data_IF_973111149153
#
_entry.id   IF_973111149153
#
_cell.length_a   1.000
_cell.length_b   1.000
_cell.length_c   1.000
_cell.angle_alpha   90.00
_cell.angle_beta   90.00
_cell.angle_gamma   90.00
#
_symmetry.space_group_name_H-M   'P 1'
#
loop_
_entity.id
_entity.type
_entity.pdbx_description
1 polymer ?
#
# COMPACT_ATOMS: atom_id res chain seq x y z
N UNK A 1 36.96 -11.83 65.29
CA UNK A 1 36.59 -10.15 65.25
C UNK A 1 36.65 -9.39 66.61
N UNK A 2 35.36 -8.88 66.17
CA UNK A 2 35.09 -7.93 68.01
C UNK A 2 34.57 -8.95 69.03
N UNK A 3 34.94 -8.85 70.08
CA UNK A 3 34.18 -9.72 71.37
C UNK A 3 32.49 -9.69 71.17
N UNK A 4 31.82 -10.80 71.41
CA UNK A 4 30.55 -10.46 71.82
C UNK A 4 30.02 -9.27 72.40
N UNK A 5 30.61 -9.35 73.37
CA UNK A 5 30.19 -8.18 74.50
C UNK A 5 30.21 -6.55 73.97
N UNK A 6 30.98 -6.61 73.02
CA UNK A 6 31.11 -5.36 72.20
C UNK A 6 30.78 -5.55 70.58
N UNK A 7 30.19 -6.64 70.47
CA UNK A 7 30.16 -6.75 68.53
C UNK A 7 28.22 -6.53 68.98
N UNK A 8 27.99 -5.04 68.01
CA UNK A 8 26.35 -4.79 67.85
C UNK A 8 26.14 -5.56 66.82
N UNK A 9 26.99 -6.49 66.16
CA UNK A 9 26.37 -7.12 65.17
C UNK A 9 26.09 -8.69 65.53
N UNK A 10 25.73 -9.12 66.30
CA UNK A 10 26.43 -10.57 66.72
C UNK A 10 26.16 -11.75 65.93
N UNK A 11 25.11 -11.42 64.49
CA UNK A 11 25.12 -12.50 63.32
C UNK A 11 25.23 -12.18 62.21
N UNK A 12 26.58 -11.48 62.18
CA UNK A 12 27.32 -11.24 61.00
C UNK A 12 28.30 -12.37 60.63
N UNK A 13 28.46 -12.83 59.43
CA UNK A 13 28.98 -14.30 59.01
C UNK A 13 30.04 -14.07 59.09
N UNK A 14 30.61 -15.45 59.77
CA UNK A 14 32.24 -15.58 59.52
C UNK A 14 32.78 -15.32 58.42
N UNK A 15 34.16 -15.08 58.65
CA UNK A 15 34.84 -13.93 57.99
C UNK A 15 34.49 -12.94 56.86
N UNK A 16 33.40 -12.30 57.15
CA UNK A 16 32.52 -11.17 56.49
C UNK A 16 34.17 -9.89 57.11
N UNK A 17 33.81 -8.85 56.68
CA UNK A 17 35.06 -8.09 56.95
C UNK A 17 33.90 -6.99 57.93
N UNK A 18 34.83 -6.59 58.89
CA UNK A 18 33.60 -6.00 59.93
C UNK A 18 34.60 -4.56 60.16
N UNK A 19 33.65 -3.56 60.97
CA UNK A 19 34.16 -2.10 61.80
C UNK A 19 34.55 -2.44 63.52
N UNK A 20 34.89 -1.44 63.43
CA UNK A 20 35.14 -1.43 64.98
C UNK A 20 33.87 -2.00 65.78
N UNK A 21 32.77 -1.72 65.46
CA UNK A 21 31.52 -2.15 66.30
C UNK A 21 31.41 -3.99 66.20
N UNK A 22 32.14 -4.35 65.02
CA UNK A 22 31.72 -5.87 64.84
C UNK A 22 30.64 -5.83 63.40
N UNK A 23 30.65 -4.91 63.11
CA UNK A 23 29.25 -4.66 62.04
C UNK A 23 29.95 -4.57 60.49
N UNK A 24 29.02 -5.39 59.71
CA UNK A 24 29.75 -5.60 58.29
C UNK A 24 30.08 -4.07 57.47
N UNK A 25 31.42 -4.19 56.77
CA UNK A 25 31.20 -2.60 56.42
C UNK A 25 29.91 -2.69 55.16
N UNK A 26 30.01 -0.83 55.25
CA UNK A 26 28.92 -0.94 53.88
C UNK A 26 29.64 0.64 53.79
N UNK A 27 30.43 0.86 52.77
CA UNK A 27 31.50 1.16 51.78
C UNK A 27 30.44 2.81 51.51
N UNK A 28 29.71 2.65 51.05
CA UNK A 28 28.81 3.71 50.18
C UNK A 28 27.57 4.13 50.45
N UNK A 29 27.22 3.57 51.99
CA UNK A 29 26.12 3.61 53.02
C UNK A 29 24.57 3.31 52.14
N UNK A 30 24.50 2.76 51.63
CA UNK A 30 23.27 2.40 51.14
C UNK A 30 22.58 1.29 51.49
N UNK A 31 22.84 0.86 52.85
CA UNK A 31 22.24 -0.14 53.62
C UNK A 31 22.38 -1.50 53.52
N UNK A 32 23.02 -1.69 52.03
CA UNK A 32 23.59 -3.09 51.47
C UNK A 32 24.91 -3.65 52.13
N UNK A 33 25.50 -4.15 52.61
CA UNK A 33 26.85 -4.25 53.14
C UNK A 33 28.28 -4.72 52.19
N UNK A 34 29.25 -4.47 51.90
CA UNK A 34 29.99 -4.74 51.11
C UNK A 34 30.08 -5.87 50.03
N UNK A 35 29.88 -7.37 51.34
CA UNK A 35 29.57 -8.41 50.91
C UNK A 35 28.45 -8.82 50.30
N UNK A 36 27.62 -8.26 50.32
CA UNK A 36 26.11 -8.57 49.69
C UNK A 36 26.17 -7.42 48.42
N UNK A 37 26.89 -6.73 48.11
CA UNK A 37 26.56 -5.47 47.59
C UNK A 37 27.05 -6.03 46.36
N UNK A 38 26.79 -5.64 45.36
CA UNK A 38 27.42 -5.88 43.92
C UNK A 38 27.85 -4.48 43.30
N UNK A 39 27.47 -2.99 44.24
CA UNK A 39 28.07 -2.26 43.58
C UNK A 39 28.55 -1.34 44.53
N UNK A 40 29.84 -1.85 45.48
CA UNK A 40 30.17 -1.20 46.79
C UNK A 40 30.52 -0.31 46.76
N UNK A 41 31.13 0.55 45.84
CA UNK A 41 31.54 1.82 46.13
C UNK A 41 30.35 3.17 44.85
N UNK A 42 29.41 2.56 45.14
CA UNK A 42 28.12 3.47 44.29
C UNK A 42 26.71 3.26 44.77
N UNK A 43 25.77 3.87 46.12
CA UNK A 43 24.96 4.01 46.78
C UNK A 43 23.88 3.10 45.54
N UNK A 44 23.24 2.10 46.36
CA UNK A 44 22.27 1.97 45.51
C UNK A 44 20.93 1.38 45.79
N UNK A 45 20.00 0.60 45.46
CA UNK A 45 18.74 -0.21 46.29
C UNK A 45 18.92 -1.57 46.14
N UNK A 46 18.53 -1.74 47.65
CA UNK A 46 18.40 -3.29 48.14
C UNK A 46 17.93 -4.48 47.29
N UNK A 47 16.72 -3.81 46.49
CA UNK A 47 15.84 -4.49 45.73
C UNK A 47 16.95 -5.19 44.56
N UNK A 48 18.15 -4.40 44.32
CA UNK A 48 19.00 -4.70 43.01
C UNK A 48 20.48 -5.19 43.82
N UNK A 49 20.85 -5.58 44.85
CA UNK A 49 21.64 -5.59 45.82
C UNK A 49 22.69 -4.83 45.63
N UNK A 50 22.15 -3.43 45.88
CA UNK A 50 22.88 -2.27 46.30
C UNK A 50 23.33 -1.48 44.92
N UNK A 51 23.05 -2.09 43.77
CA UNK A 51 23.34 -1.07 42.79
C UNK A 51 22.14 -0.02 42.30
N UNK A 52 22.70 0.66 41.87
CA UNK A 52 21.76 2.42 41.09
C UNK A 52 20.97 1.75 40.81
N UNK A 53 19.62 2.35 40.56
CA UNK A 53 18.46 2.43 39.32
C UNK A 53 18.18 3.54 39.52
N UNK A 54 18.22 4.57 38.35
CA UNK A 54 18.36 6.09 38.13
C UNK A 54 16.69 6.14 37.92
N UNK A 55 16.59 5.74 37.21
CA UNK A 55 14.83 6.30 36.69
C UNK A 55 13.73 5.40 36.78
N UNK A 56 14.17 3.83 38.09
CA UNK A 56 13.57 3.38 39.07
C UNK A 56 12.45 1.82 37.90
N UNK A 57 12.94 1.78 37.25
CA UNK A 57 12.72 1.07 36.41
C UNK A 57 12.21 -0.71 36.46
N UNK A 58 13.58 -1.07 37.64
CA UNK A 58 13.88 -2.23 38.24
C UNK A 58 15.09 -3.16 37.49
N UNK A 59 15.65 -2.42 36.35
CA UNK A 59 16.80 -2.75 36.10
C UNK A 59 18.08 -1.78 36.55
N UNK A 60 19.04 -2.59 36.81
CA UNK A 60 20.47 -1.54 37.66
C UNK A 60 21.01 -0.33 36.44
N UNK A 61 21.61 0.72 36.55
CA UNK A 61 22.19 1.38 35.45
C UNK A 61 23.47 0.66 34.51
N UNK A 62 23.79 -0.12 35.05
CA UNK A 62 25.11 -0.93 34.56
C UNK A 62 24.23 -2.04 33.71
N UNK A 63 23.20 -2.32 33.76
CA UNK A 63 22.18 -3.15 32.80
C UNK A 63 21.50 -2.46 31.95
N UNK A 64 20.80 -1.54 32.16
CA UNK A 64 20.08 -1.01 31.56
C UNK A 64 20.64 0.22 30.24
N UNK A 65 20.13 -0.14 28.89
CA UNK A 65 20.17 0.73 27.92
C UNK A 65 20.26 1.86 28.03
N UNK A 66 18.93 1.93 28.58
CA UNK A 66 18.33 3.65 28.82
C UNK A 66 18.41 3.97 30.36
N UNK A 67 19.45 4.22 30.86
CA UNK A 67 19.34 4.09 32.41
C UNK A 67 18.54 5.90 32.72
N UNK A 68 18.02 6.71 31.94
CA UNK A 68 17.31 8.01 32.55
C UNK A 68 16.20 7.42 31.82
N UNK A 69 14.91 6.73 31.10
CA UNK A 69 14.05 6.70 31.04
C UNK A 69 13.33 5.26 31.45
N UNK A 70 12.64 5.21 32.27
CA UNK A 70 11.78 3.98 32.57
C UNK A 70 11.73 3.13 31.67
N UNK A 71 11.75 1.73 31.43
CA UNK A 71 11.32 0.83 30.50
C UNK A 71 11.49 -0.69 31.64
N UNK A 72 11.35 -1.34 30.10
CA UNK A 72 11.21 -3.56 30.97
C UNK A 72 12.24 -3.87 30.88
N UNK A 73 12.55 -4.71 31.41
CA UNK A 73 13.53 -5.70 31.84
C UNK A 73 13.76 -6.54 30.38
N UNK A 74 12.67 -6.85 29.90
CA UNK A 74 12.44 -7.46 28.54
C UNK A 74 13.13 -6.74 27.31
N UNK A 75 13.52 -5.62 27.31
CA UNK A 75 14.17 -4.59 26.57
C UNK A 75 15.15 -4.03 27.10
N UNK A 76 15.96 -4.33 28.48
CA UNK A 76 16.96 -3.95 28.69
C UNK A 76 17.08 -2.90 29.72
N UNK A 77 15.72 -2.47 29.99
CA UNK A 77 15.46 -1.07 30.74
C UNK A 77 15.01 -0.08 29.87
N UNK A 78 15.18 -0.78 28.57
CA UNK A 78 14.60 0.81 27.23
C UNK A 78 12.99 0.67 26.77
N UNK A 79 12.36 2.03 26.91
CA UNK A 79 10.92 2.13 26.80
C UNK A 79 10.33 1.72 25.67
N UNK A 80 9.13 1.17 25.17
CA UNK A 80 8.53 0.64 24.02
C UNK A 80 7.25 1.69 24.29
N UNK A 81 6.65 2.25 23.18
CA UNK A 81 5.60 2.71 23.82
C UNK A 81 4.55 2.25 22.61
N UNK A 82 4.48 1.53 21.95
CA UNK A 82 3.09 1.02 21.45
C UNK A 82 3.07 -0.58 21.93
N UNK A 83 4.04 -1.23 22.73
CA UNK A 83 3.61 -2.12 22.66
C UNK A 83 4.16 -3.16 22.26
N UNK A 84 4.83 -3.31 20.78
CA UNK A 84 5.05 -4.21 19.55
C UNK A 84 6.33 -5.06 19.67
N UNK A 85 7.21 -4.46 21.18
CA UNK A 85 8.32 -5.83 21.86
C UNK A 85 9.91 -4.88 20.97
N UNK A 86 10.04 -3.68 20.20
CA UNK A 86 10.82 -3.45 19.62
C UNK A 86 10.97 -1.97 20.83
N UNK A 87 12.26 -1.66 21.20
CA UNK A 87 12.67 -0.52 22.05
C UNK A 87 12.08 0.60 21.25
N UNK A 88 11.77 2.05 21.65
CA UNK A 88 11.49 3.10 20.80
C UNK A 88 12.93 3.93 20.03
N UNK A 89 13.89 3.62 20.38
CA UNK A 89 15.42 3.66 19.69
C UNK A 89 15.82 2.89 18.40
N UNK A 90 15.02 1.64 18.61
CA UNK A 90 15.34 1.02 17.71
C UNK A 90 14.01 0.65 16.61
N UNK A 91 12.85 1.50 16.86
CA UNK A 91 11.50 1.44 16.27
C UNK A 91 11.67 2.20 15.26
N UNK A 92 11.23 1.82 13.83
CA UNK A 92 10.79 2.70 12.91
C UNK A 92 9.65 3.09 12.53
N UNK A 93 8.59 2.32 12.82
CA UNK A 93 7.20 2.56 13.17
C UNK A 93 5.88 2.48 14.74
N UNK A 94 6.56 3.68 15.01
CA UNK A 94 6.12 4.04 16.82
C UNK A 94 4.83 3.82 17.05
N UNK A 95 3.47 3.30 15.90
CA UNK A 95 2.39 3.76 16.10
C UNK A 95 1.76 2.54 16.16
N UNK A 96 2.53 1.07 15.73
CA UNK A 96 2.34 -0.26 15.60
C UNK A 96 1.23 -0.74 16.43
N UNK A 97 -0.17 -0.99 15.18
CA UNK A 97 -1.10 -1.15 16.14
C UNK A 97 -0.77 -2.64 16.96
N UNK A 98 -1.40 -2.77 18.26
CA UNK A 98 -1.30 -3.98 19.33
C UNK A 98 -1.45 -5.28 19.05
N UNK A 99 -0.95 -6.42 19.23
CA UNK A 99 -0.77 -7.72 18.17
C UNK A 99 -0.68 -7.90 16.86
N UNK A 100 0.03 -6.78 16.41
CA UNK A 100 0.58 -7.04 14.65
C UNK A 100 2.03 -7.53 14.96
N UNK A 101 1.91 -8.75 14.00
CA UNK A 101 3.66 -8.98 13.74
C UNK A 101 4.15 -8.33 12.94
N UNK A 102 5.66 -7.88 13.64
CA UNK A 102 6.56 -7.01 13.22
C UNK A 102 8.07 -7.47 12.94
N UNK A 103 8.71 -6.68 12.26
CA UNK A 103 10.07 -7.21 11.97
C UNK A 103 10.46 -6.81 13.10
N UNK A 104 12.13 -6.76 12.99
CA UNK A 104 13.02 -6.13 14.25
C UNK A 104 13.60 -5.09 13.96
N UNK A 105 12.90 -4.15 13.98
CA UNK A 105 12.58 -2.51 13.71
C UNK A 105 11.27 -2.14 13.59
N UNK A 106 10.57 -2.80 14.16
CA UNK A 106 8.91 -2.31 14.78
C UNK A 106 8.16 -1.91 13.86
N UNK A 107 8.24 -2.34 12.59
CA UNK A 107 7.37 -2.34 11.41
C UNK A 107 6.63 -3.42 11.02
N UNK A 108 5.39 -3.53 10.66
CA UNK A 108 4.17 -4.51 10.28
C UNK A 108 4.89 -5.03 9.02
N UNK A 109 5.06 -6.24 8.92
CA UNK A 109 5.42 -7.40 8.04
C UNK A 109 4.56 -6.79 6.85
N UNK A 110 5.65 -6.47 5.21
CA UNK A 110 5.39 -6.58 3.93
C UNK A 110 6.32 -7.32 2.95
N UNK A 111 5.94 -8.52 2.70
CA UNK A 111 6.48 -9.41 1.74
C UNK A 111 6.79 -9.08 0.91
N UNK A 112 6.45 -8.07 -0.50
CA UNK A 112 7.01 -7.52 -1.51
C UNK A 112 7.38 -6.10 -1.48
N UNK A 113 7.59 -5.62 -0.37
CA UNK A 113 7.97 -4.06 -0.26
C UNK A 113 7.15 -3.21 -0.74
N UNK A 114 5.98 -3.48 -0.97
CA UNK A 114 4.88 -2.26 -1.67
C UNK A 114 4.18 -1.26 -0.70
N UNK A 115 4.77 -1.28 0.72
CA UNK A 115 4.18 -0.54 1.45
C UNK A 115 3.16 -0.40 2.38
N UNK A 116 2.42 -1.17 1.75
CA UNK A 116 1.55 -2.53 2.60
C UNK A 116 1.86 -3.46 3.30
N UNK A 117 1.20 -3.14 4.38
CA UNK A 117 1.29 -4.59 5.40
C UNK A 117 0.84 -5.88 5.14
N UNK A 118 1.65 -6.96 4.99
CA UNK A 118 0.51 -8.39 4.46
C UNK A 118 -1.15 -8.16 5.36
N UNK A 119 -0.95 -7.88 6.34
CA UNK A 119 -2.34 -7.88 6.58
C UNK A 119 -3.31 -7.48 6.01
N UNK A 120 -2.96 -5.80 5.10
CA UNK A 120 -4.10 -5.14 4.75
C UNK A 120 -3.83 -5.29 3.13
N UNK A 121 -2.80 -6.37 2.62
CA UNK A 121 -2.49 -6.25 1.11
C UNK A 121 -3.43 -7.37 0.71
N UNK A 122 -4.01 -6.89 -0.38
CA UNK A 122 -4.97 -7.81 -1.29
C UNK A 122 -4.21 -8.46 -2.43
N UNK A 123 -2.85 -7.95 -2.58
CA UNK A 123 -2.01 -8.32 -3.90
C UNK A 123 -0.45 -8.57 -3.27
N UNK A 124 -0.57 -9.29 -3.32
CA UNK A 124 1.25 -9.31 -2.13
C UNK A 124 2.52 -10.25 -3.17
N UNK A 125 2.32 -10.10 -4.19
CA UNK A 125 3.23 -10.21 -5.07
C UNK A 125 3.37 -9.23 -6.27
N UNK A 126 3.19 -7.76 -5.86
CA UNK A 126 3.14 -6.50 -6.40
C UNK A 126 4.60 -6.20 -6.65
N UNK A 127 5.08 -6.05 -8.30
CA UNK A 127 6.37 -5.61 -8.31
C UNK A 127 7.16 -4.21 -7.46
N UNK A 128 8.12 -4.65 -7.61
CA UNK A 128 9.03 -3.42 -6.74
C UNK A 128 8.91 -1.94 -7.73
N UNK A 129 8.68 -1.12 -6.84
CA UNK A 129 8.48 0.43 -7.83
C UNK A 129 7.07 0.41 -8.12
N UNK A 130 5.98 -0.18 -8.15
CA UNK A 130 4.70 -0.07 -9.02
C UNK A 130 3.86 1.18 -7.06
N UNK A 131 3.38 1.93 -7.82
CA UNK A 131 2.43 2.49 -6.93
C UNK A 131 1.27 1.41 -7.21
N UNK A 132 0.94 1.62 -5.62
CA UNK A 132 -0.43 0.92 -5.04
C UNK A 132 -1.27 1.79 -4.49
N UNK A 133 -2.74 1.63 -4.47
CA UNK A 133 -3.50 1.88 -3.21
C UNK A 133 -3.34 1.48 -1.68
N UNK A 134 -4.16 1.74 -1.29
CA UNK A 134 -4.19 1.28 0.31
C UNK A 134 -4.38 0.09 0.31
N UNK A 135 -4.52 -1.15 -0.50
CA UNK A 135 -4.61 -2.36 -0.42
C UNK A 135 -3.28 -3.29 -1.30
N UNK A 136 -2.41 -2.66 -1.11
CA UNK A 136 -1.36 -2.93 -2.04
C UNK A 136 -1.77 -3.25 -3.76
N UNK A 137 -2.77 -3.07 -3.92
CA UNK A 137 -3.24 -3.58 -5.49
C UNK A 137 -2.27 -2.16 -6.79
N UNK A 138 -1.98 -2.43 -7.74
CA UNK A 138 -1.43 -1.55 -8.44
C UNK A 138 -2.80 -0.26 -8.63
N UNK A 139 -2.50 0.48 -8.62
CA UNK A 139 -2.72 2.27 -8.94
C UNK A 139 -3.14 1.70 -10.78
N UNK A 140 -4.58 1.35 -10.62
CA UNK A 140 -4.99 2.07 -12.50
C UNK A 140 -4.70 3.03 -13.02
N UNK A 141 -3.99 3.54 -13.12
CA UNK A 141 -3.52 5.33 -14.19
C UNK A 141 -4.66 5.33 -14.04
N UNK A 142 -5.51 6.45 -13.39
CA UNK A 142 -6.62 7.54 -14.09
C UNK A 142 -6.67 7.74 -15.34
N UNK A 143 -7.25 7.30 -15.80
CA UNK A 143 -7.58 8.16 -17.46
C UNK A 143 -7.11 9.56 -17.70
N UNK A 144 -6.08 9.75 -18.21
CA UNK A 144 -5.76 11.47 -18.18
C UNK A 144 -7.06 12.32 -18.53
N UNK A 145 -7.36 13.26 -17.30
CA UNK A 145 -8.17 14.12 -17.85
C UNK A 145 -8.16 14.86 -19.37
N UNK A 146 -9.18 14.95 -20.10
CA UNK A 146 -9.01 15.36 -20.71
C UNK A 146 -8.81 14.75 -22.29
N UNK A 147 -9.66 13.59 -22.57
CA UNK A 147 -10.17 13.10 -23.06
C UNK A 147 -11.43 12.53 -23.03
N UNK A 148 -12.26 14.13 -23.51
CA UNK A 148 -13.85 14.56 -22.53
C UNK A 148 -13.90 14.71 -21.31
N UNK A 149 -14.85 15.86 -20.91
CA UNK A 149 -15.12 16.06 -19.54
C UNK A 149 -16.44 15.62 -19.65
N UNK A 150 -16.28 14.56 -19.18
CA UNK A 150 -17.92 13.78 -18.33
C UNK A 150 -17.45 12.54 -17.75
N UNK A 151 -18.13 12.18 -16.54
CA UNK A 151 -18.24 10.61 -16.29
C UNK A 151 -17.69 9.63 -16.52
N UNK A 152 -17.15 8.25 -16.49
CA UNK A 152 -17.04 6.88 -17.11
C UNK A 152 -17.95 6.33 -17.60
N UNK A 153 -18.50 7.01 -18.75
CA UNK A 153 -19.77 6.40 -19.92
C UNK A 153 -18.97 6.78 -21.10
N UNK A 154 -17.68 7.42 -21.47
CA UNK A 154 -17.75 8.21 -22.43
C UNK A 154 -17.44 7.46 -23.96
N UNK A 155 -18.46 6.95 -24.27
CA UNK A 155 -19.18 6.36 -26.26
C UNK A 155 -18.44 7.35 -26.79
N UNK A 156 -17.58 7.25 -27.38
CA UNK A 156 -17.53 8.06 -28.70
C UNK A 156 -18.15 7.53 -29.56
N UNK A 157 -19.08 8.69 -30.37
CA UNK A 157 -19.96 8.06 -31.28
C UNK A 157 -19.36 8.95 -32.81
N UNK A 158 -18.81 7.68 -33.66
CA UNK A 158 -18.49 8.20 -34.86
C UNK A 158 -19.80 7.61 -35.22
N UNK A 159 -20.14 9.03 -36.20
CA UNK A 159 -21.07 9.10 -37.43
C UNK A 159 -20.31 9.37 -39.26
N UNK A 160 -21.12 8.75 -40.05
CA UNK A 160 -20.76 7.82 -41.07
C UNK A 160 -22.02 9.00 -41.93
N UNK A 161 -21.98 8.60 -43.33
CA UNK A 161 -22.24 9.22 -44.58
C UNK A 161 -24.01 8.06 -44.75
N UNK A 162 -25.26 8.72 -45.10
CA UNK A 162 -26.18 7.69 -45.41
C UNK A 162 -25.84 6.67 -45.86
N UNK A 163 -26.54 5.72 -45.50
CA UNK A 163 -26.04 4.24 -46.06
C UNK A 163 -25.07 3.78 -46.31
N UNK A 164 -24.08 4.50 -45.70
CA UNK A 164 -22.72 4.11 -45.99
C UNK A 164 -21.60 3.85 -45.09
N UNK A 165 -20.44 3.03 -45.52
CA UNK A 165 -19.12 2.71 -43.97
C UNK A 165 -18.02 3.95 -44.74
N UNK A 166 -18.56 5.23 -45.18
CA UNK A 166 -17.71 6.35 -45.33
C UNK A 166 -17.66 7.65 -44.03
N UNK A 167 -16.82 7.26 -43.51
CA UNK A 167 -16.58 8.19 -42.28
C UNK A 167 -17.42 10.13 -42.45
N UNK A 168 -17.90 10.42 -42.04
CA UNK A 168 -18.06 12.30 -42.13
C UNK A 168 -17.13 12.95 -41.79
N UNK A 169 -16.31 13.95 -42.05
CA UNK A 169 -15.92 15.01 -41.61
C UNK A 169 -15.73 15.63 -40.27
N UNK A 170 -16.61 15.21 -39.44
CA UNK A 170 -17.13 15.57 -37.64
C UNK A 170 -16.46 14.51 -37.14
N UNK A 171 -16.00 13.64 -37.85
CA UNK A 171 -15.34 12.15 -37.04
C UNK A 171 -14.72 12.11 -37.23
N UNK A 172 -13.14 12.67 -37.43
CA UNK A 172 -11.89 12.41 -37.71
C UNK A 172 -11.06 13.66 -36.49
N UNK A 173 -11.85 14.77 -36.03
CA UNK A 173 -11.37 14.94 -34.72
C UNK A 173 -11.31 14.08 -33.69
N UNK A 174 -12.34 12.98 -33.29
CA UNK A 174 -12.69 12.92 -32.33
C UNK A 174 -12.03 11.17 -32.72
N UNK A 175 -11.59 11.00 -33.58
CA UNK A 175 -10.81 9.61 -34.08
C UNK A 175 -9.30 9.99 -33.78
N UNK A 176 -8.65 11.24 -34.08
CA UNK A 176 -7.35 11.48 -33.85
C UNK A 176 -7.16 11.72 -32.62
N UNK A 177 -8.21 11.84 -31.89
CA UNK A 177 -7.85 11.99 -29.96
C UNK A 177 -7.77 10.43 -29.47
N UNK A 178 -9.23 9.83 -30.15
CA UNK A 178 -8.74 8.69 -29.45
C UNK A 178 -7.09 7.80 -29.67
N UNK A 179 -7.31 8.17 -31.46
CA UNK A 179 -5.42 7.59 -31.30
C UNK A 179 -4.28 8.07 -30.52
N UNK A 180 -4.64 9.60 -30.77
CA UNK A 180 -3.72 10.03 -29.53
C UNK A 180 -3.15 9.61 -28.07
N UNK A 181 -4.63 9.60 -27.73
CA UNK A 181 -4.81 8.90 -26.19
C UNK A 181 -3.77 7.43 -26.63
N UNK A 182 -4.36 6.86 -27.56
CA UNK A 182 -4.07 5.23 -27.35
C UNK A 182 -2.29 5.15 -27.50
N UNK A 183 -2.06 6.02 -28.34
CA UNK A 183 -0.88 6.00 -28.61
C UNK A 183 0.42 6.60 -26.69
N UNK A 184 -0.25 7.30 -26.53
CA UNK A 184 0.07 7.47 -25.21
C UNK A 184 0.03 6.52 -23.93
N UNK A 185 -1.21 5.78 -24.41
CA UNK A 185 -1.35 4.87 -23.61
C UNK A 185 -1.13 3.27 -23.79
N UNK A 186 -0.06 2.47 -24.17
CA UNK A 186 0.06 1.28 -24.77
C UNK A 186 -1.03 0.44 -23.52
N UNK A 187 -1.06 0.26 -22.74
CA UNK A 187 -2.09 -0.48 -21.99
C UNK A 187 -3.34 -0.33 -22.34
N UNK A 188 -3.74 0.16 -23.25
CA UNK A 188 -5.24 0.43 -23.12
C UNK A 188 -5.96 -0.18 -24.94
N UNK A 189 -6.69 -1.30 -24.75
CA UNK A 189 -7.05 -1.12 -26.01
C UNK A 189 -8.99 -0.72 -26.65
N UNK A 190 -9.29 -0.82 -27.58
CA UNK A 190 -10.21 -0.21 -27.93
C UNK A 190 -11.23 -1.06 -28.63
N UNK A 191 -12.61 -1.29 -28.13
CA UNK A 191 -13.41 -2.07 -29.15
C UNK A 191 -14.38 -0.62 -29.84
N UNK A 192 -14.79 -1.06 -31.10
CA UNK A 192 -15.83 -0.74 -31.59
C UNK A 192 -16.63 -1.30 -32.15
N UNK A 193 -18.23 -1.11 -31.71
CA UNK A 193 -19.42 -1.41 -32.07
C UNK A 193 -20.04 -0.88 -33.24
N UNK A 194 -20.35 -1.23 -34.21
CA UNK A 194 -20.98 -0.73 -35.31
C UNK A 194 -22.42 -1.05 -35.40
N UNK A 195 -23.44 -0.10 -35.60
CA UNK A 195 -24.95 -0.31 -35.81
C UNK A 195 -25.54 0.29 -36.96
N UNK A 196 -26.89 -0.01 -36.99
CA UNK A 196 -27.97 0.24 -38.33
C UNK A 196 -28.85 0.54 -37.79
N UNK A 197 -30.11 1.50 -38.61
CA UNK A 197 -31.51 1.88 -38.23
C UNK A 197 -32.39 0.42 -38.94
N UNK A 198 -33.35 0.75 -38.43
CA UNK A 198 -34.56 -0.57 -38.76
C UNK A 198 -34.45 -0.27 -40.62
N UNK A 199 -34.15 0.05 -40.91
CA UNK A 199 -34.35 0.02 -42.64
C UNK A 199 -33.40 -1.12 -43.48
N UNK A 200 -33.87 -1.93 -44.10
CA UNK A 200 -33.27 -3.15 -44.99
C UNK A 200 -33.28 -4.29 -44.17
N UNK A 201 -32.84 -5.38 -44.41
CA UNK A 201 -32.74 -6.97 -44.11
C UNK A 201 -31.92 -6.77 -42.60
N UNK A 202 -32.56 -7.60 -42.10
CA UNK A 202 -31.45 -8.16 -40.30
C UNK A 202 -29.64 -8.50 -41.13
N UNK A 203 -29.70 -8.91 -41.98
CA UNK A 203 -28.48 -9.73 -42.86
C UNK A 203 -27.23 -8.65 -43.69
N UNK A 204 -28.42 -7.32 -44.07
CA UNK A 204 -27.78 -6.01 -44.87
C UNK A 204 -27.65 -5.29 -43.35
N UNK A 205 -28.14 -5.13 -42.32
CA UNK A 205 -27.93 -4.31 -41.87
C UNK A 205 -26.83 -4.62 -40.65
N UNK A 206 -26.66 -5.93 -40.56
CA UNK A 206 -25.28 -6.93 -39.79
C UNK A 206 -24.10 -6.32 -40.48
N UNK A 207 -24.05 -6.85 -41.90
CA UNK A 207 -22.93 -6.45 -42.90
C UNK A 207 -22.87 -5.32 -42.81
N UNK A 208 -23.43 -3.72 -42.79
CA UNK A 208 -23.32 -2.66 -43.06
C UNK A 208 -22.78 -2.44 -41.56
N UNK A 209 -23.28 -2.86 -40.56
CA UNK A 209 -22.89 -2.31 -39.10
C UNK A 209 -21.25 -3.01 -39.38
N UNK A 210 -20.56 -3.98 -39.55
CA UNK A 210 -19.67 -4.47 -39.62
C UNK A 210 -18.79 -3.78 -40.62
N UNK A 211 -19.08 -3.35 -41.48
CA UNK A 211 -18.06 -2.51 -42.47
C UNK A 211 -18.10 -1.43 -41.70
N UNK A 212 -18.67 -0.84 -41.07
CA UNK A 212 -18.68 0.75 -40.25
C UNK A 212 -17.67 0.54 -38.81
N UNK A 213 -18.07 -0.75 -38.21
CA UNK A 213 -16.65 -0.88 -37.27
C UNK A 213 -15.46 -0.86 -38.02
N UNK A 214 -15.24 -1.80 -39.09
CA UNK A 214 -14.24 -1.47 -40.09
C UNK A 214 -13.02 -0.57 -40.43
N UNK A 215 -14.33 0.57 -40.87
CA UNK A 215 -13.76 1.73 -41.26
C UNK A 215 -13.08 2.44 -40.00
N UNK A 216 -13.68 2.54 -38.93
CA UNK A 216 -13.28 2.95 -37.45
C UNK A 216 -11.63 2.33 -37.49
N UNK A 217 -11.98 0.74 -37.43
CA UNK A 217 -10.54 0.38 -36.74
C UNK A 217 -9.03 0.66 -38.51
N UNK A 218 -10.11 0.64 -39.29
CA UNK A 218 -9.03 1.20 -40.32
C UNK A 218 -7.98 2.42 -40.30
N UNK A 219 -9.37 3.52 -39.91
CA UNK A 219 -8.78 4.75 -39.60
C UNK A 219 -7.85 4.65 -38.07
N UNK A 220 -8.01 3.67 -37.42
CA UNK A 220 -7.10 3.73 -36.15
C UNK A 220 -5.72 3.34 -36.50
N UNK A 221 -5.52 2.38 -37.38
CA UNK A 221 -4.68 1.70 -38.06
C UNK A 221 -3.89 2.35 -38.80
N UNK A 222 -4.14 2.88 -39.65
CA UNK A 222 -3.68 3.45 -40.95
C UNK A 222 -3.19 5.03 -40.87
N UNK A 223 -4.26 6.02 -40.07
CA UNK A 223 -3.79 7.31 -39.69
C UNK A 223 -3.68 7.25 -38.53
N UNK A 224 -4.55 6.16 -37.57
CA UNK A 224 -3.83 6.69 -36.24
C UNK A 224 -2.61 5.99 -35.69
N UNK A 225 -2.03 4.71 -36.69
CA UNK A 225 -0.99 4.26 -36.29
C UNK A 225 -0.97 3.37 -35.30
N UNK A 226 -1.92 2.97 -34.58
CA UNK A 226 -2.38 1.78 -33.62
C UNK A 226 -2.14 0.53 -34.31
N UNK A 227 -1.90 -0.12 -32.97
CA UNK A 227 -1.33 -1.72 -33.52
C UNK A 227 -2.69 -2.28 -33.58
N UNK A 228 -2.77 -3.08 -34.41
CA UNK A 228 -4.05 -4.00 -34.77
C UNK A 228 -4.72 -5.01 -33.79
N UNK A 229 -3.55 -5.87 -32.97
CA UNK A 229 -4.04 -6.52 -31.78
C UNK A 229 -4.39 -5.77 -30.54
N UNK A 230 -4.32 -4.00 -31.17
CA UNK A 230 -5.38 -3.08 -29.32
C UNK A 230 -6.67 -2.29 -30.13
N UNK A 231 -7.01 -3.17 -31.16
CA UNK A 231 -8.60 -2.99 -31.59
C UNK A 231 -9.36 -4.01 -31.96
N UNK A 232 -10.54 -3.91 -31.51
CA UNK A 232 -11.64 -4.78 -31.52
C UNK A 232 -12.92 -4.49 -32.23
N UNK A 233 -13.65 -5.37 -33.41
CA UNK A 233 -14.64 -5.13 -34.02
C UNK A 233 -15.72 -5.90 -34.01
N UNK A 234 -17.02 -5.32 -34.01
CA UNK A 234 -18.38 -6.08 -33.57
C UNK A 234 -19.50 -5.40 -34.41
N UNK A 235 -19.91 -6.16 -35.47
CA UNK A 235 -21.42 -5.47 -35.95
C UNK A 235 -22.32 -5.94 -35.10
N UNK A 236 -23.14 -4.97 -34.93
CA UNK A 236 -24.64 -5.66 -34.04
C UNK A 236 -25.91 -5.40 -34.70
N UNK A 237 -25.64 -4.83 -36.38
CA UNK A 237 -27.37 -4.59 -36.79
C UNK A 237 -27.89 -3.48 -36.52
N UNK A 238 -29.43 -3.84 -35.92
CA UNK A 238 -30.21 -2.94 -35.78
C UNK A 238 -30.61 -3.49 -34.10
N UNK A 239 -29.51 -4.53 -33.97
CA UNK A 239 -30.33 -5.27 -32.24
C UNK A 239 -29.99 -4.56 -31.44
N UNK A 240 -29.27 -3.19 -31.48
CA UNK A 240 -28.87 -2.16 -30.22
C UNK A 240 -29.19 -0.83 -30.00
N UNK A 241 -30.62 -0.67 -30.91
CA UNK A 241 -31.07 0.86 -30.80
C UNK A 241 -30.69 1.89 -29.41
N UNK A 242 -30.05 3.24 -29.91
CA UNK A 242 -30.52 4.03 -29.07
C UNK A 242 -31.00 5.06 -29.21
N UNK A 243 -32.20 4.90 -30.29
CA UNK A 243 -33.83 6.05 -30.25
C UNK A 243 -34.21 5.18 -31.05
N UNK A 244 -36.05 5.81 -31.55
CA UNK A 244 -36.70 5.23 -31.84
C UNK A 244 -36.32 4.87 -33.55
N UNK A 245 -36.82 3.98 -33.95
CA UNK A 245 -36.63 3.59 -35.27
C UNK A 245 -37.48 4.08 -36.09
N UNK A 246 -38.67 4.70 -35.53
CA UNK A 246 -40.27 5.46 -36.11
C UNK A 246 -40.05 7.14 -36.32
N UNK A 247 -38.64 7.70 -35.99
CA UNK A 247 -38.36 9.10 -36.48
C UNK A 247 -37.01 9.14 -37.55
N UNK A 248 -36.99 9.65 -38.46
CA UNK A 248 -35.81 10.60 -39.13
C UNK A 248 -34.51 10.54 -38.34
N UNK A 249 -34.98 11.20 -36.58
CA UNK A 249 -33.85 12.16 -36.45
C UNK A 249 -33.48 10.69 -35.07
N UNK A 250 -34.18 9.58 -34.79
CA UNK A 250 -33.93 8.57 -34.34
C UNK A 250 -33.37 7.63 -34.91
N UNK A 251 -33.42 7.50 -35.63
CA UNK A 251 -32.44 6.61 -37.17
C UNK A 251 -31.59 7.07 -37.54
N UNK A 252 -31.42 8.48 -37.55
CA UNK A 252 -29.70 8.89 -37.75
C UNK A 252 -28.86 9.26 -36.45
N UNK A 253 -29.33 8.54 -35.31
CA UNK A 253 -28.56 8.29 -34.07
C UNK A 253 -28.48 7.04 -34.21
N UNK A 254 -29.14 5.94 -34.52
CA UNK A 254 -28.93 4.78 -34.51
C UNK A 254 -28.05 4.50 -35.14
N UNK A 255 -27.52 4.87 -36.58
CA UNK A 255 -26.68 5.00 -37.49
C UNK A 255 -25.23 5.57 -37.42
N UNK A 256 -24.75 4.79 -36.29
CA UNK A 256 -23.21 4.81 -35.71
C UNK A 256 -22.35 3.98 -35.60
N UNK A 257 -21.13 4.21 -35.25
CA UNK A 257 -20.06 3.28 -34.64
C UNK A 257 -19.99 3.78 -33.09
N UNK A 258 -19.92 3.06 -32.19
CA UNK A 258 -19.54 3.61 -30.93
C UNK A 258 -18.40 2.65 -30.92
N UNK A 259 -17.30 3.51 -29.79
CA UNK A 259 -16.06 3.74 -29.55
C UNK A 259 -15.80 3.80 -28.12
N UNK A 260 -15.15 2.13 -27.47
CA UNK A 260 -15.18 2.20 -26.47
C UNK A 260 -13.84 2.01 -26.09
N UNK A 261 -13.37 2.44 -24.96
CA UNK A 261 -11.66 2.45 -24.82
C UNK A 261 -12.03 1.27 -23.94
N UNK A 262 -10.11 0.45 -23.63
CA UNK A 262 -11.19 -1.14 -22.61
C UNK A 262 -9.20 -0.56 -21.88
N UNK A 263 -9.38 -1.20 -20.42
CA UNK A 263 -7.77 -1.50 -20.26
C UNK A 263 -7.50 -3.38 -20.87
N UNK A 264 -5.97 -3.22 -21.52
CA UNK A 264 -5.65 -4.63 -21.91
C UNK A 264 -4.89 -5.27 -20.61
N UNK A 265 -6.02 -6.40 -20.25
CA UNK A 265 -5.44 -7.12 -19.03
C UNK A 265 -4.11 -7.81 -19.25
N UNK A 266 -3.36 -6.77 -19.02
CA UNK A 266 -2.10 -6.83 -19.15
C UNK A 266 -1.62 -8.49 -18.13
N UNK A 267 -1.46 -9.31 -18.62
CA UNK A 267 -1.46 -10.76 -17.81
C UNK A 267 0.36 -10.53 -17.73
N UNK A 268 0.99 -10.31 -16.94
CA UNK A 268 2.02 -10.38 -16.64
C UNK A 268 2.82 -11.83 -17.07
N UNK A 269 3.35 -12.27 -17.88
CA UNK A 269 4.30 -12.98 -17.91
C UNK A 269 5.34 -13.32 -17.12
#
# INVERSE_FOLDING_TARGET
>A
GVPDRKDKCPDTPSGVKVDENGCPVDTDQDSVPDYQDNCPDVAGVAALNGCPDRDNDGVADAQDQCPDQPGTAALQGCPDADGDGVADAQDQCPDTPAGTQVSATGCPLDADGDGVSDALDKCPDTPAGTQVDSTGCQLRKPIPRGVGRGNLQDTTYIQFEFDKAVLRKVSFAKLDQVARFLKQNPTFSVNVSGHADARGTDEYNQALSERRAAAVARYLTTTGRIAKNRITTVGYGESQPRASNDTPEGMAQNRRAQVELQVLDVVVE
#
